data_IF_058859969145
#
_entry.id   IF_058859969145
#
_cell.length_a   1.000
_cell.length_b   1.000
_cell.length_c   1.000
_cell.angle_alpha   90.00
_cell.angle_beta   90.00
_cell.angle_gamma   90.00
#
_symmetry.space_group_name_H-M   'P 1'
#
loop_
_entity.id
_entity.type
_entity.pdbx_description
1 polymer ?
#
# COMPACT_ATOMS: atom_id res chain seq x y z
N UNK A 1 -31.96 44.86 -12.12
CA UNK A 1 -32.31 43.65 -11.36
C UNK A 1 -32.41 42.25 -12.89
N UNK A 2 -31.33 42.18 -12.62
CA UNK A 2 -30.62 40.70 -13.79
C UNK A 2 -29.93 39.65 -12.25
N UNK A 3 -30.90 38.78 -12.49
CA UNK A 3 -30.82 37.61 -11.35
C UNK A 3 -29.80 36.25 -12.35
N UNK A 4 -28.48 36.64 -11.86
CA UNK A 4 -27.29 36.12 -12.05
C UNK A 4 -27.78 34.20 -11.92
N UNK A 5 -28.58 33.44 -12.88
CA UNK A 5 -28.63 31.77 -12.09
C UNK A 5 -27.13 31.47 -12.47
N UNK A 6 -26.06 31.26 -11.69
CA UNK A 6 -24.87 29.87 -11.43
C UNK A 6 -25.48 28.85 -11.69
N UNK A 7 -25.85 27.93 -12.76
CA UNK A 7 -25.79 26.52 -12.60
C UNK A 7 -24.62 26.28 -12.67
N UNK A 8 -23.61 25.21 -11.56
CA UNK A 8 -22.74 25.01 -11.46
C UNK A 8 -22.21 23.42 -12.35
N UNK A 9 -21.90 23.96 -13.74
CA UNK A 9 -21.43 22.44 -14.41
C UNK A 9 -21.08 21.36 -13.95
N UNK A 10 -21.72 20.79 -13.34
CA UNK A 10 -21.38 19.29 -12.67
C UNK A 10 -20.67 18.64 -13.98
N UNK A 11 -19.88 18.90 -14.77
CA UNK A 11 -18.83 17.81 -15.71
C UNK A 11 -18.27 16.98 -14.61
N UNK A 12 -18.88 15.49 -15.06
CA UNK A 12 -18.37 14.85 -14.28
C UNK A 12 -16.69 14.87 -14.35
N UNK A 13 -16.09 15.20 -13.31
CA UNK A 13 -15.03 15.17 -12.51
C UNK A 13 -14.32 13.53 -12.44
N UNK A 14 -13.81 13.13 -13.84
CA UNK A 14 -13.39 11.52 -13.68
C UNK A 14 -12.18 11.70 -12.68
N UNK A 15 -12.79 11.38 -11.23
CA UNK A 15 -11.56 10.85 -10.15
C UNK A 15 -10.72 9.47 -10.99
N UNK A 16 -9.71 9.72 -11.15
CA UNK A 16 -8.29 9.02 -11.00
C UNK A 16 -8.63 7.66 -9.68
N UNK A 17 -8.83 6.29 -10.06
CA UNK A 17 -9.28 5.50 -9.19
C UNK A 17 -7.86 5.96 -7.89
N UNK A 18 -8.39 5.82 -7.24
CA UNK A 18 -7.73 6.40 -5.92
C UNK A 18 -7.81 4.97 -5.32
N UNK A 19 -6.95 4.49 -4.60
CA UNK A 19 -5.89 3.35 -3.90
C UNK A 19 -5.85 3.90 -2.36
N UNK A 20 -6.59 3.12 -1.63
CA UNK A 20 -5.99 3.44 0.01
C UNK A 20 -4.63 2.62 -0.04
N UNK A 21 -3.28 3.26 0.66
CA UNK A 21 -2.26 2.80 1.19
C UNK A 21 -2.12 2.43 2.60
N UNK A 22 -2.68 3.14 3.22
CA UNK A 22 -2.84 2.94 4.42
C UNK A 22 -4.42 2.64 5.12
N UNK A 23 -4.18 1.14 5.15
CA UNK A 23 -5.71 0.47 6.00
C UNK A 23 -5.47 -0.25 6.93
N UNK A 24 -6.97 -0.38 7.94
CA UNK A 24 -6.31 -1.37 8.99
C UNK A 24 -7.54 -2.39 9.33
N UNK A 25 -6.72 -4.09 9.23
CA UNK A 25 -7.99 -5.07 8.80
C UNK A 25 -8.54 -5.54 10.39
N UNK A 26 -9.23 -6.10 10.38
CA UNK A 26 -9.80 -7.37 11.98
C UNK A 26 -8.11 -7.85 12.27
N UNK A 27 -7.30 -7.86 12.09
CA UNK A 27 -5.88 -7.79 13.05
C UNK A 27 -5.50 -6.82 13.52
N UNK A 28 -5.77 -5.41 13.19
CA UNK A 28 -5.64 -4.59 14.15
C UNK A 28 -6.36 -4.30 15.24
N UNK A 29 -6.10 -5.16 16.60
CA UNK A 29 -7.09 -6.02 17.59
C UNK A 29 -7.99 -4.70 18.22
N UNK A 30 -7.59 -4.01 18.08
CA UNK A 30 -8.34 -2.32 19.33
C UNK A 30 -9.12 -1.75 18.33
N UNK A 31 -8.96 -1.44 17.10
CA UNK A 31 -9.82 -0.27 16.19
C UNK A 31 -9.99 -0.97 14.52
N UNK A 32 -9.39 -1.55 14.25
CA UNK A 32 -9.82 -2.57 12.63
C UNK A 32 -10.81 -3.09 12.73
N UNK A 33 -11.83 -3.17 12.26
CA UNK A 33 -13.23 -3.85 11.92
C UNK A 33 -13.43 -4.80 10.68
N UNK A 34 -12.66 -3.58 9.46
CA UNK A 34 -12.91 -4.28 8.15
C UNK A 34 -12.13 -5.69 8.29
N UNK A 35 -13.04 -6.75 8.16
CA UNK A 35 -12.80 -7.92 7.20
C UNK A 35 -11.93 -8.28 6.50
N UNK A 36 -11.23 -8.59 5.66
CA UNK A 36 -10.08 -9.00 4.72
C UNK A 36 -11.23 -8.98 3.42
N UNK A 37 -12.27 -10.05 3.30
CA UNK A 37 -13.11 -9.52 2.61
C UNK A 37 -13.62 -8.85 2.25
N UNK A 38 -14.77 -8.15 3.44
CA UNK A 38 -15.50 -7.02 2.90
C UNK A 38 -14.50 -6.08 2.63
N UNK A 39 -13.25 -5.71 2.67
CA UNK A 39 -12.39 -4.40 2.22
C UNK A 39 -12.01 -5.03 0.40
N UNK A 40 -11.31 -5.97 0.26
CA UNK A 40 -11.33 -6.43 -0.81
C UNK A 40 -12.76 -6.44 -1.87
N UNK A 41 -13.67 -6.64 -1.41
CA UNK A 41 -15.08 -6.51 -1.97
C UNK A 41 -15.32 -5.09 -2.36
N UNK A 42 -15.58 -4.12 -1.07
CA UNK A 42 -15.50 -2.89 -1.09
C UNK A 42 -14.18 -1.83 -2.43
N UNK A 43 -13.40 -2.33 -1.98
CA UNK A 43 -12.23 -1.81 -3.06
C UNK A 43 -12.62 -1.89 -4.17
N UNK A 44 -13.17 -2.63 -4.56
CA UNK A 44 -13.46 -3.54 -6.00
C UNK A 44 -14.51 -3.21 -6.24
N UNK A 45 -15.58 -2.97 -5.97
CA UNK A 45 -17.01 -2.66 -6.10
C UNK A 45 -16.67 -0.63 -6.33
N UNK A 46 -15.93 -0.23 -5.68
CA UNK A 46 -15.65 0.47 -5.87
C UNK A 46 -15.10 1.66 -6.95
N UNK A 47 -14.63 0.24 -8.06
CA UNK A 47 -13.48 0.33 -8.67
C UNK A 47 -12.35 0.87 -8.52
N UNK A 48 -11.64 0.72 -7.60
CA UNK A 48 -10.51 0.60 -7.22
C UNK A 48 -9.89 -0.67 -7.50
N UNK A 49 -8.16 -1.00 -8.18
CA UNK A 49 -7.54 -2.11 -8.83
C UNK A 49 -6.67 -2.28 -8.16
N UNK A 50 -6.71 -1.49 -6.87
CA UNK A 50 -5.80 -2.42 -5.84
C UNK A 50 -6.02 -1.65 -4.47
N UNK A 51 -5.62 -2.27 -2.92
CA UNK A 51 -5.75 -2.14 -2.36
C UNK A 51 -4.40 -2.34 -1.19
N UNK A 52 -4.14 -1.61 -0.16
CA UNK A 52 -2.98 -1.69 0.60
C UNK A 52 -3.76 -2.74 1.56
N UNK A 53 -2.74 -3.18 2.71
CA UNK A 53 -3.04 -4.23 4.02
C UNK A 53 -1.64 -3.34 4.88
N UNK A 54 -2.20 -2.87 6.41
CA UNK A 54 -1.22 -2.36 6.64
C UNK A 54 -1.69 -2.08 8.65
N UNK A 55 -1.97 -3.26 8.53
CA UNK A 55 -2.11 -3.57 10.47
C UNK A 55 -0.94 -3.20 11.17
N UNK A 56 -1.62 -2.21 12.14
CA UNK A 56 -0.46 -2.07 13.52
C UNK A 56 0.72 -2.99 13.98
N UNK A 57 1.86 -2.76 13.33
CA UNK A 57 2.81 -4.18 14.15
C UNK A 57 3.09 -5.20 13.29
N UNK A 58 1.88 -5.46 12.69
CA UNK A 58 1.49 -6.86 12.64
C UNK A 58 1.76 -7.20 10.70
N UNK A 59 1.68 -8.42 10.62
CA UNK A 59 1.52 -9.15 9.46
C UNK A 59 0.78 -10.18 9.42
N UNK A 60 -0.17 -10.51 10.33
CA UNK A 60 -1.20 -11.79 10.48
C UNK A 60 -2.24 -11.94 9.33
N UNK A 61 -2.59 -10.63 8.88
CA UNK A 61 -3.54 -11.01 7.62
C UNK A 61 -2.92 -10.85 6.27
N UNK A 62 -1.27 -11.13 5.78
CA UNK A 62 -1.36 -10.91 4.64
C UNK A 62 -1.18 -12.06 3.66
N UNK A 63 -1.12 -13.26 4.78
CA UNK A 63 -1.41 -14.37 3.75
C UNK A 63 -2.93 -14.88 3.72
N UNK A 64 -3.78 -14.34 4.36
CA UNK A 64 -5.10 -14.57 4.13
C UNK A 64 -5.29 -13.32 3.01
N UNK A 65 -5.04 -12.32 3.42
CA UNK A 65 -5.45 -11.07 2.19
C UNK A 65 -5.20 -11.61 0.87
N UNK A 66 -3.74 -12.30 0.40
CA UNK A 66 -2.89 -12.81 -0.58
C UNK A 66 -3.23 -13.68 -1.39
N UNK A 67 -3.89 -14.97 -0.33
CA UNK A 67 -5.07 -15.73 -0.95
C UNK A 67 -6.35 -15.32 -1.42
N UNK A 68 -6.97 -14.64 -0.54
CA UNK A 68 -8.61 -14.26 -0.90
C UNK A 68 -8.08 -13.16 -2.81
N UNK A 69 -7.14 -12.24 -2.71
CA UNK A 69 -6.95 -11.91 -3.56
C UNK A 69 -6.56 -12.70 -5.22
N UNK A 70 -5.53 -13.42 -5.08
CA UNK A 70 -5.08 -14.78 -5.58
C UNK A 70 -5.95 -15.30 -6.64
N UNK A 71 -7.63 -15.53 -5.04
CA UNK A 71 -8.85 -16.46 -5.89
C UNK A 71 -9.34 -15.40 -7.00
N UNK A 72 -9.56 -14.07 -6.45
CA UNK A 72 -10.54 -13.23 -7.17
C UNK A 72 -9.91 -12.86 -8.50
N UNK A 73 -8.79 -12.86 -8.73
CA UNK A 73 -7.58 -13.12 -9.83
C UNK A 73 -7.79 -14.52 -10.78
N UNK A 74 -8.13 -15.01 -10.37
CA UNK A 74 -8.07 -16.80 -10.92
C UNK A 74 -8.30 -16.87 -12.36
N UNK A 75 -9.67 -15.86 -12.41
CA UNK A 75 -10.87 -15.43 -13.77
C UNK A 75 -9.59 -15.18 -14.73
N UNK A 76 -9.64 -13.74 -14.25
CA UNK A 76 -9.17 -13.18 -15.11
C UNK A 76 -7.04 -13.91 -16.01
N UNK A 77 -6.55 -13.77 -14.76
CA UNK A 77 -5.56 -14.71 -15.17
C UNK A 77 -5.54 -16.09 -15.97
N UNK A 78 -6.81 -16.68 -16.08
CA UNK A 78 -7.15 -17.94 -16.85
C UNK A 78 -7.60 -17.29 -18.43
N UNK A 79 -8.08 -16.69 -18.68
CA UNK A 79 -7.95 -15.64 -19.62
C UNK A 79 -6.49 -14.94 -20.26
N UNK A 80 -6.06 -14.39 -19.89
CA UNK A 80 -4.98 -13.97 -20.06
C UNK A 80 -3.85 -15.20 -20.97
N UNK A 81 -3.85 -16.30 -19.62
CA UNK A 81 -3.14 -17.80 -20.08
C UNK A 81 -3.91 -18.17 -21.23
N UNK A 82 -4.58 -18.53 -21.47
CA UNK A 82 -5.50 -19.54 -22.67
C UNK A 82 -5.49 -18.50 -23.95
N UNK A 83 -5.48 -16.84 -23.85
CA UNK A 83 -5.56 -16.39 -24.71
C UNK A 83 -3.89 -16.04 -25.20
N UNK A 84 -3.15 -15.87 -24.50
CA UNK A 84 -1.93 -15.76 -24.75
C UNK A 84 -1.10 -17.03 -25.20
N UNK A 85 -1.70 -18.23 -25.29
CA UNK A 85 -1.23 -19.49 -25.66
C UNK A 85 -2.24 -19.06 -27.09
N UNK A 86 -3.18 -19.06 -27.31
CA UNK A 86 -3.69 -19.10 -29.12
C UNK A 86 -3.12 -17.95 -29.59
N UNK A 87 -3.00 -16.93 -29.23
CA UNK A 87 -2.40 -15.66 -30.18
C UNK A 87 -0.63 -15.87 -30.44
N UNK A 88 0.37 -16.13 -29.44
CA UNK A 88 1.27 -16.67 -29.54
C UNK A 88 1.69 -17.78 -30.99
N UNK A 89 1.11 -18.73 -31.41
CA UNK A 89 1.29 -19.19 -33.01
C UNK A 89 1.12 -18.32 -34.47
N UNK A 90 -0.66 -17.62 -33.75
CA UNK A 90 -1.04 -16.75 -34.36
C UNK A 90 0.13 -15.59 -35.10
N UNK A 91 0.61 -15.06 -34.04
CA UNK A 91 1.87 -14.04 -34.45
C UNK A 91 3.12 -14.45 -35.23
N UNK A 92 3.90 -15.49 -35.14
CA UNK A 92 4.23 -16.46 -35.95
C UNK A 92 4.35 -17.19 -36.72
N UNK A 93 3.55 -16.18 -37.66
CA UNK A 93 2.95 -16.80 -39.50
C UNK A 93 3.58 -15.17 -39.95
N UNK A 94 4.37 -15.44 -41.11
CA UNK A 94 4.83 -14.55 -41.60
C UNK A 94 3.41 -13.56 -42.47
N UNK A 95 2.35 -14.50 -43.02
CA UNK A 95 1.44 -13.91 -43.66
C UNK A 95 -0.22 -14.11 -42.90
N UNK A 96 -0.60 -13.68 -41.73
CA UNK A 96 -1.86 -14.35 -41.52
C UNK A 96 -3.13 -13.74 -42.26
N UNK A 97 -4.07 -14.47 -42.58
CA UNK A 97 -5.40 -14.87 -43.18
C UNK A 97 -6.23 -13.58 -42.64
N UNK A 98 -7.09 -12.77 -42.98
CA UNK A 98 -7.92 -11.73 -43.02
C UNK A 98 -8.60 -12.28 -41.58
N UNK A 99 -9.06 -13.81 -41.71
CA UNK A 99 -9.62 -13.87 -40.33
C UNK A 99 -8.86 -14.30 -39.09
N UNK A 100 -7.49 -14.78 -39.37
CA UNK A 100 -6.42 -14.58 -38.21
C UNK A 100 -6.15 -13.18 -37.98
N UNK A 101 -5.91 -12.12 -38.50
CA UNK A 101 -5.63 -11.33 -38.14
C UNK A 101 -6.97 -10.14 -37.32
N UNK A 102 -8.05 -10.89 -37.81
CA UNK A 102 -9.31 -10.79 -36.48
C UNK A 102 -9.33 -11.02 -35.31
N UNK A 103 -9.00 -12.61 -35.74
CA UNK A 103 -8.72 -13.17 -34.17
C UNK A 103 -7.78 -12.68 -33.14
N UNK A 104 -6.73 -12.26 -33.84
CA UNK A 104 -5.30 -12.10 -33.27
C UNK A 104 -5.96 -10.46 -32.59
N UNK A 105 -6.72 -9.32 -33.14
CA UNK A 105 -7.47 -8.39 -32.92
C UNK A 105 -8.31 -8.50 -31.78
N UNK A 106 -9.46 -9.66 -31.46
CA UNK A 106 -10.40 -10.14 -30.63
C UNK A 106 -9.07 -10.34 -29.07
N UNK A 107 -8.39 -11.57 -29.51
CA UNK A 107 -7.55 -11.80 -28.67
C UNK A 107 -6.69 -10.88 -27.47
N UNK A 108 -6.39 -10.02 -28.33
CA UNK A 108 -5.29 -8.68 -27.53
C UNK A 108 -6.28 -8.04 -26.36
N UNK A 109 -7.23 -7.48 -27.53
CA UNK A 109 -8.03 -6.66 -26.84
C UNK A 109 -8.96 -7.69 -25.37
N UNK A 110 -9.52 -9.02 -25.67
CA UNK A 110 -9.52 -9.72 -24.36
C UNK A 110 -8.30 -9.81 -23.35
N UNK A 111 -7.18 -10.19 -23.73
CA UNK A 111 -5.74 -9.81 -22.50
C UNK A 111 -5.49 -8.56 -22.34
N UNK A 112 -6.29 -7.57 -22.90
CA UNK A 112 -6.55 -6.13 -21.97
C UNK A 112 -6.94 -5.71 -21.15
N UNK A 113 -8.16 -6.58 -21.52
CA UNK A 113 -9.58 -6.10 -20.46
C UNK A 113 -9.48 -6.88 -20.01
N UNK A 114 -8.91 -8.12 -19.46
CA UNK A 114 -8.47 -8.99 -18.34
C UNK A 114 -7.41 -8.57 -17.57
N UNK A 115 -6.40 -7.84 -18.27
CA UNK A 115 -5.25 -7.25 -17.49
C UNK A 115 -5.64 -6.33 -16.94
N UNK A 116 -6.86 -5.39 -17.17
CA UNK A 116 -7.39 -3.95 -16.33
C UNK A 116 -8.24 -4.69 -15.48
N UNK A 117 -8.80 -5.68 -15.28
CA UNK A 117 -9.23 -6.26 -14.29
C UNK A 117 -8.46 -6.77 -13.21
N UNK A 118 -7.47 -7.26 -13.38
CA UNK A 118 -6.27 -7.74 -12.24
C UNK A 118 -6.62 -6.16 -10.75
N UNK A 119 -7.32 -7.35 -10.00
CA UNK A 119 -6.78 -6.48 -8.47
C UNK A 119 -5.59 -6.81 -7.78
N UNK A 120 -4.94 -5.85 -7.65
CA UNK A 120 -3.03 -6.18 -6.62
C UNK A 120 -3.44 -5.62 -5.54
N UNK A 121 -2.85 -6.50 -4.51
CA UNK A 121 -2.46 -6.24 -3.21
C UNK A 121 -1.15 -6.13 -2.82
N UNK A 122 -1.46 -4.70 -1.86
CA UNK A 122 -0.32 -3.98 -2.03
C UNK A 122 0.05 -4.26 -0.69
N UNK A 123 1.32 -5.27 -0.19
CA UNK A 123 1.22 -5.55 1.03
C UNK A 123 2.21 -4.53 1.76
N UNK A 124 2.20 -4.50 3.47
CA UNK A 124 2.62 -3.12 3.84
C UNK A 124 2.38 -3.83 5.78
N UNK A 125 2.75 -2.63 6.55
CA UNK A 125 2.77 -3.00 7.88
C UNK A 125 2.43 -1.40 8.10
N UNK A 126 1.18 -0.60 9.34
CA UNK A 126 2.04 0.67 9.78
C UNK A 126 3.13 0.25 11.22
N UNK A 127 4.22 0.39 11.27
CA UNK A 127 4.94 0.17 11.52
C UNK A 127 5.46 1.17 12.88
N UNK A 128 5.69 0.89 13.89
CA UNK A 128 6.43 1.93 15.28
C UNK A 128 7.34 2.17 15.27
N UNK A 129 7.99 3.46 14.41
CA UNK A 129 9.51 3.50 14.39
C UNK A 129 9.98 4.12 16.06
N UNK A 130 10.95 3.48 16.96
CA UNK A 130 11.35 4.64 18.24
C UNK A 130 11.91 5.08 18.16
N UNK A 131 11.74 5.83 18.99
CA UNK A 131 12.38 7.70 18.72
C UNK A 131 13.48 7.37 19.49
N UNK A 132 13.99 6.64 20.38
CA UNK A 132 15.44 6.02 21.06
C UNK A 132 16.56 5.25 21.05
N UNK A 133 15.63 4.52 19.50
CA UNK A 133 15.90 2.99 19.13
C UNK A 133 15.31 1.93 20.09
N UNK A 134 14.89 0.64 19.10
CA UNK A 134 14.38 0.21 19.67
C UNK A 134 14.87 -0.66 20.44
N UNK A 135 15.58 -0.67 21.24
CA UNK A 135 16.24 -1.36 22.54
C UNK A 135 16.14 -0.52 23.65
N UNK A 136 15.44 0.98 23.38
CA UNK A 136 15.67 2.05 24.50
C UNK A 136 14.02 1.39 25.64
N UNK A 137 13.93 1.83 26.57
CA UNK A 137 12.82 0.95 27.66
C UNK A 137 12.91 1.83 28.58
N UNK A 138 12.57 3.57 28.07
CA UNK A 138 12.64 4.62 29.34
C UNK A 138 10.67 4.67 29.54
N UNK A 139 11.33 4.93 30.58
CA UNK A 139 9.61 5.18 31.08
C UNK A 139 8.73 5.92 31.08
N UNK A 140 9.27 6.83 29.62
CA UNK A 140 8.69 7.74 29.06
C UNK A 140 7.02 7.27 28.08
N UNK A 141 5.88 7.96 27.90
CA UNK A 141 5.20 7.77 26.95
C UNK A 141 5.73 7.64 25.73
N UNK A 142 6.39 8.29 25.22
CA UNK A 142 6.77 8.59 24.04
C UNK A 142 8.03 7.16 24.01
N UNK A 143 8.61 6.68 24.39
CA UNK A 143 9.06 5.69 24.48
C UNK A 143 8.63 4.67 24.13
N UNK A 144 7.46 4.60 24.72
CA UNK A 144 6.49 3.05 24.45
C UNK A 144 5.30 2.92 22.97
N UNK A 145 5.31 4.70 22.57
CA UNK A 145 4.19 4.22 21.79
C UNK A 145 5.34 4.26 19.99
N UNK A 146 5.91 5.37 20.08
CA UNK A 146 7.37 5.13 18.86
C UNK A 146 6.51 6.02 17.41
N UNK A 147 6.95 6.70 16.56
CA UNK A 147 6.02 7.12 15.42
C UNK A 147 5.52 6.21 15.00
N UNK A 148 4.57 6.30 14.07
CA UNK A 148 4.07 5.66 12.66
C UNK A 148 4.69 5.85 11.43
N UNK A 149 4.53 5.13 10.63
CA UNK A 149 5.40 4.95 9.63
C UNK A 149 4.84 3.74 9.19
N UNK A 150 4.37 3.60 7.54
CA UNK A 150 3.77 3.28 6.80
C UNK A 150 4.92 2.65 5.70
N UNK A 151 5.05 1.11 5.88
CA UNK A 151 5.64 0.57 5.17
C UNK A 151 5.36 -0.49 4.36
N UNK A 152 5.38 -0.53 3.02
CA UNK A 152 5.20 -1.14 1.61
C UNK A 152 6.25 -2.11 1.30
N UNK A 153 5.87 -3.40 0.55
CA UNK A 153 6.84 -4.46 -0.19
C UNK A 153 6.49 -3.54 -1.68
N UNK A 154 7.31 -3.32 -2.67
CA UNK A 154 7.88 -3.14 -3.73
C UNK A 154 7.54 -4.40 -4.48
N UNK A 155 8.07 -5.23 -4.14
CA UNK A 155 8.48 -6.99 -4.28
C UNK A 155 8.46 -7.90 -3.60
N UNK A 156 9.21 -8.95 -3.90
CA UNK A 156 9.33 -10.29 -3.07
C UNK A 156 10.14 -10.20 -1.85
N UNK A 157 11.53 -9.47 -2.51
CA UNK A 157 12.62 -9.15 -1.68
C UNK A 157 11.97 -8.05 -0.70
N UNK A 158 11.47 -6.75 -1.22
CA UNK A 158 10.82 -5.69 -0.15
C UNK A 158 10.23 -6.82 0.84
N UNK A 159 9.16 -7.78 0.69
CA UNK A 159 8.14 -8.12 1.22
C UNK A 159 9.17 -9.18 2.27
N UNK A 160 10.22 -9.61 2.09
CA UNK A 160 11.04 -10.80 3.19
C UNK A 160 11.94 -9.43 4.12
N UNK A 161 12.23 -8.30 3.44
CA UNK A 161 12.62 -7.55 4.45
C UNK A 161 11.52 -6.73 5.69
N UNK A 162 10.52 -6.38 5.29
CA UNK A 162 9.72 -6.12 6.04
C UNK A 162 9.30 -7.33 7.09
N UNK A 163 8.90 -8.44 6.64
CA UNK A 163 8.91 -9.52 7.28
C UNK A 163 10.14 -9.49 8.61
N UNK A 164 11.42 -9.44 7.94
CA UNK A 164 12.45 -9.35 9.01
C UNK A 164 12.35 -8.18 10.16
N UNK A 165 11.99 -6.96 9.45
CA UNK A 165 12.17 -5.38 10.60
C UNK A 165 10.42 -6.15 11.95
N UNK A 166 9.68 -6.43 11.17
CA UNK A 166 8.53 -6.69 11.57
C UNK A 166 8.87 -7.72 13.10
N UNK A 167 9.57 -8.82 12.43
CA UNK A 167 10.27 -10.32 13.65
C UNK A 167 10.82 -9.35 14.56
N UNK A 168 11.78 -8.66 13.83
CA UNK A 168 12.42 -7.53 14.84
C UNK A 168 11.97 -7.31 15.82
N UNK A 169 11.00 -6.03 15.32
CA UNK A 169 10.25 -5.19 16.57
C UNK A 169 10.01 -6.12 17.45
N UNK A 170 9.28 -7.15 17.54
CA UNK A 170 8.32 -8.02 18.45
C UNK A 170 9.83 -8.73 18.96
N UNK A 171 10.58 -8.80 18.54
CA UNK A 171 11.89 -9.71 19.57
C UNK A 171 13.04 -8.84 20.09
N UNK A 172 13.42 -7.78 19.32
CA UNK A 172 13.93 -6.98 20.23
C UNK A 172 13.57 -5.83 20.61
N UNK A 173 12.34 -4.79 19.60
CA UNK A 173 12.05 -4.00 19.99
C UNK A 173 10.98 -3.41 20.97
N UNK A 174 10.16 -5.03 21.10
CA UNK A 174 9.16 -4.60 22.55
C UNK A 174 8.88 -3.89 23.45
N UNK A 175 8.10 -2.42 23.52
CA UNK A 175 8.05 -1.92 24.67
C UNK A 175 6.50 -1.02 24.88
N UNK A 176 5.35 -1.84 24.89
CA UNK A 176 4.28 -1.74 24.92
C UNK A 176 4.01 -2.25 23.43
N UNK A 177 4.85 -1.69 23.04
CA UNK A 177 4.46 -1.40 21.39
C UNK A 177 5.73 -2.23 20.70
N UNK A 178 5.14 -3.24 19.40
CA UNK A 178 6.54 -3.96 18.56
C UNK A 178 7.09 -2.58 17.73
N UNK A 179 8.12 -1.97 17.83
CA UNK A 179 9.12 -1.04 17.27
C UNK A 179 10.73 -1.04 16.89
N UNK A 180 10.26 -0.88 15.44
CA UNK A 180 11.60 -0.78 14.23
C UNK A 180 12.27 0.21 15.31
N UNK A 181 13.46 0.69 14.21
CA UNK A 181 14.05 1.96 14.50
C UNK A 181 14.64 2.53 13.13
N UNK A 182 15.65 3.55 13.02
CA UNK A 182 16.78 4.05 12.06
C UNK A 182 17.29 3.14 11.62
N UNK A 183 18.13 2.63 12.42
CA UNK A 183 19.05 0.73 12.18
C UNK A 183 18.48 0.18 11.27
N UNK A 184 17.27 -0.46 11.53
CA UNK A 184 16.81 -1.58 10.74
C UNK A 184 16.27 -0.92 9.91
N UNK A 185 15.90 0.22 9.72
CA UNK A 185 15.55 0.65 8.05
C UNK A 185 16.68 1.18 6.99
N UNK A 186 18.19 1.44 7.75
CA UNK A 186 18.95 1.59 7.16
C UNK A 186 19.71 0.08 6.47
N UNK A 187 19.26 -1.23 8.03
CA UNK A 187 19.84 -2.22 6.99
C UNK A 187 18.85 -3.12 6.51
N UNK A 188 17.53 -2.70 6.03
CA UNK A 188 16.34 -3.46 5.31
C UNK A 188 15.61 -2.81 4.32
N UNK A 189 16.48 -1.22 4.03
CA UNK A 189 15.44 -0.39 2.97
C UNK A 189 15.25 -0.86 2.26
N UNK A 190 15.63 -2.06 1.44
CA UNK A 190 15.62 -2.26 -0.41
C UNK A 190 14.43 -2.84 -0.95
N UNK A 191 13.69 -2.27 -1.75
CA UNK A 191 12.56 -2.88 -2.17
C UNK A 191 11.81 -2.44 -1.25
N UNK A 192 11.78 -1.64 -0.46
CA UNK A 192 10.79 -0.42 0.59
C UNK A 192 10.35 0.56 -0.61
N UNK A 193 8.52 0.69 -0.17
CA UNK A 193 8.15 2.37 0.29
C UNK A 193 7.95 2.26 1.59
N UNK A 194 7.96 3.69 1.24
CA UNK A 194 8.13 4.32 2.84
C UNK A 194 6.75 5.79 2.82
N UNK A 195 6.34 5.76 3.56
CA UNK A 195 4.95 6.78 3.81
C UNK A 195 5.29 7.47 4.88
N UNK A 196 4.82 8.62 5.13
CA UNK A 196 5.13 9.18 6.94
C UNK A 196 4.01 9.52 7.75
N UNK A 197 3.13 8.49 7.34
CA UNK A 197 2.05 7.94 7.99
C UNK A 197 0.97 9.11 8.30
N UNK A 198 -0.31 8.81 9.11
CA UNK A 198 -0.82 9.65 9.81
C UNK A 198 -0.67 10.92 10.72
N UNK A 199 -1.86 11.12 11.55
CA UNK A 199 -0.91 12.25 12.60
C UNK A 199 -0.12 11.74 14.01
N UNK A 200 -0.06 10.30 14.14
CA UNK A 200 0.75 9.64 14.49
C UNK A 200 2.56 9.24 14.18
N UNK A 201 2.29 9.90 13.16
CA UNK A 201 3.85 9.85 12.40
C UNK A 201 5.42 11.18 12.89
N UNK A 202 6.26 10.86 12.57
CA UNK A 202 7.37 11.45 13.21
C UNK A 202 7.23 13.29 12.21
N UNK A 203 6.52 13.37 11.12
CA UNK A 203 6.60 14.50 10.51
C UNK A 203 5.59 15.33 10.91
N UNK A 204 4.60 14.51 10.56
CA UNK A 204 3.15 15.91 11.40
C UNK A 204 3.33 15.82 13.03
N UNK A 205 3.57 15.03 13.79
CA UNK A 205 4.10 15.36 14.92
C UNK A 205 5.12 16.17 15.26
N UNK A 206 6.45 16.68 15.06
CA UNK A 206 7.03 17.44 14.60
C UNK A 206 6.80 19.17 14.28
N UNK A 207 6.11 18.71 13.41
CA UNK A 207 5.02 20.15 12.63
C UNK A 207 4.12 20.61 13.75
N UNK A 208 2.88 20.10 14.35
CA UNK A 208 2.07 19.94 15.19
C UNK A 208 3.03 20.68 16.69
N UNK A 209 3.79 20.33 16.85
CA UNK A 209 4.10 21.14 17.64
C UNK A 209 5.60 22.17 17.71
N UNK A 210 4.93 23.09 16.64
CA UNK A 210 5.99 23.76 16.31
C UNK A 210 7.59 23.61 15.46
N UNK A 211 8.18 22.24 15.82
CA UNK A 211 9.48 21.93 15.66
C UNK A 211 9.43 21.61 13.79
N UNK A 212 9.59 22.51 13.19
CA UNK A 212 10.04 22.80 11.66
C UNK A 212 10.84 21.86 11.31
N UNK A 213 12.06 22.65 12.09
CA UNK A 213 13.26 22.32 11.72
C UNK A 213 13.82 20.72 11.65
N UNK A 214 13.11 20.09 13.09
CA UNK A 214 12.86 18.61 13.04
C UNK A 214 11.98 17.96 12.22
N UNK A 215 11.25 18.38 11.28
CA UNK A 215 10.50 18.03 10.34
C UNK A 215 11.40 17.91 9.07
N UNK A 216 11.61 18.87 8.97
CA UNK A 216 13.28 19.34 8.00
C UNK A 216 14.24 17.80 7.68
N UNK A 217 14.32 17.95 9.00
CA UNK A 217 15.23 17.03 9.21
C UNK A 217 14.99 15.69 9.08
N UNK A 218 14.02 15.04 9.49
CA UNK A 218 13.45 13.64 9.47
C UNK A 218 13.19 13.51 7.81
N UNK A 219 12.35 14.39 7.31
CA UNK A 219 12.15 14.33 5.68
C UNK A 219 13.22 13.97 4.99
N UNK A 220 14.62 15.10 5.30
CA UNK A 220 15.79 14.59 4.39
C UNK A 220 16.66 13.55 4.93
N UNK A 221 16.31 12.89 5.92
CA UNK A 221 16.58 11.21 6.30
C UNK A 221 16.46 10.48 5.47
N UNK A 222 14.87 10.60 5.43
CA UNK A 222 14.17 9.36 4.69
C UNK A 222 14.06 9.77 3.44
N UNK A 223 14.80 11.23 3.07
CA UNK A 223 14.45 11.11 1.42
C UNK A 223 16.07 10.74 1.00
N UNK A 224 17.03 10.84 1.51
CA UNK A 224 18.49 9.92 1.37
C UNK A 224 17.99 8.88 1.05
N UNK A 225 17.68 7.96 2.33
CA UNK A 225 17.70 6.69 2.21
C UNK A 225 17.21 6.17 1.29
N UNK A 226 15.63 6.23 0.93
CA UNK A 226 14.90 5.69 0.10
C UNK A 226 14.33 6.38 -1.09
N UNK A 227 15.13 7.51 -1.45
CA UNK A 227 15.23 7.97 -2.68
C UNK A 227 14.03 8.63 -3.24
N UNK A 228 13.26 8.05 -4.51
CA UNK A 228 11.81 8.24 -4.70
C UNK A 228 10.69 7.09 -4.73
N UNK A 229 10.95 6.39 -3.48
CA UNK A 229 10.39 5.59 -3.20
C UNK A 229 9.91 5.91 -1.59
N UNK A 230 10.48 7.24 -0.81
CA UNK A 230 9.62 8.40 0.23
C UNK A 230 8.67 8.98 -0.39
N UNK A 231 7.53 8.72 0.36
CA UNK A 231 6.38 9.93 0.07
C UNK A 231 5.78 10.75 1.04
N UNK A 232 5.14 11.45 1.33
CA UNK A 232 4.56 12.42 2.28
C UNK A 232 3.34 11.76 2.00
N UNK A 233 2.72 11.15 3.63
CA UNK A 233 1.26 10.79 3.23
C UNK A 233 0.36 12.01 4.12
N UNK A 234 -0.70 12.55 3.23
CA UNK A 234 -1.94 12.83 4.34
C UNK A 234 -2.99 11.83 4.49
N UNK A 235 -2.75 11.37 5.65
CA UNK A 235 -3.64 10.44 6.19
C UNK A 235 -5.09 11.34 6.78
N UNK A 236 -6.27 10.41 6.57
CA UNK A 236 -7.51 11.07 7.37
C UNK A 236 -7.04 11.00 8.32
N UNK A 237 -7.71 11.53 9.01
CA UNK A 237 -7.67 12.07 10.78
C UNK A 237 -8.90 10.71 11.28
N UNK A 238 -9.03 9.47 11.14
CA UNK A 238 -9.30 8.51 11.32
C UNK A 238 -8.47 7.66 12.61
N UNK A 239 -7.28 7.88 12.83
CA UNK A 239 -6.68 7.20 13.70
C UNK A 239 -7.51 7.70 14.83
N UNK A 240 -8.42 7.68 15.70
CA UNK A 240 -8.71 7.77 16.69
C UNK A 240 -8.16 7.06 17.91
N UNK A 241 -6.95 7.62 18.90
CA UNK A 241 -6.06 7.14 19.88
C UNK A 241 -7.05 7.29 20.85
#
# INVERSE_FOLDING_TARGET
MHSFQYAPDYTLIYMEPFIHLHVHTQYSLLDGQASIDALIDKAYKDGMRAIAVTDHGVMFGIKEFFNKVSKKNSKPLGIIKDSEKELKPLLAKDAPTDEEQQRITELQKQIAEAKASIFKPIIGCECYCARNGRHSKLASQDDRSGWHLIVLAKNKNGYKNLIKMVSLSWTEGFYGRPRIDKELLEKYHEDLIICSACLGGEIPQHIMHGRIDKAEESIKWFKNLFGEDYYLEIGRASCRE
#
